data_IF_320725106871
#
_entry.id   IF_320725106871
#
_cell.length_a   1.000
_cell.length_b   1.000
_cell.length_c   1.000
_cell.angle_alpha   90.00
_cell.angle_beta   90.00
_cell.angle_gamma   90.00
#
_symmetry.space_group_name_H-M   'P 1'
#
loop_
_entity.id
_entity.type
_entity.pdbx_description
1 polymer ?
#
# COMPACT_ATOMS: atom_id res chain seq x y z
N UNK A 1 31.97 -23.42 -1.51
CA UNK A 1 31.73 -22.97 -0.33
C UNK A 1 30.71 -22.63 0.21
N UNK A 2 29.37 -23.42 0.88
CA UNK A 2 28.27 -23.68 1.37
C UNK A 2 27.91 -22.34 2.88
N UNK A 3 26.95 -21.47 1.90
CA UNK A 3 26.65 -20.46 2.77
C UNK A 3 25.99 -20.81 4.52
N UNK A 4 26.72 -21.32 5.60
CA UNK A 4 25.55 -21.41 7.00
C UNK A 4 24.59 -20.59 7.01
N UNK A 5 23.89 -21.03 7.39
CA UNK A 5 22.11 -21.02 8.14
C UNK A 5 21.77 -19.30 8.79
N UNK A 6 21.67 -17.77 8.72
CA UNK A 6 21.33 -17.68 9.69
C UNK A 6 20.56 -18.23 10.55
N UNK A 7 21.20 -18.60 12.08
CA UNK A 7 20.38 -18.32 13.03
C UNK A 7 19.58 -17.35 13.66
N UNK A 8 18.15 -17.00 13.11
CA UNK A 8 17.63 -15.91 14.03
C UNK A 8 17.11 -16.27 15.50
N UNK A 9 18.30 -16.03 16.16
CA UNK A 9 17.68 -15.71 17.41
C UNK A 9 16.84 -14.39 17.91
N UNK A 10 15.66 -14.75 18.24
CA UNK A 10 14.55 -14.00 18.74
C UNK A 10 14.58 -12.63 19.94
N UNK A 11 14.58 -11.38 19.19
CA UNK A 11 14.66 -10.47 20.35
C UNK A 11 13.70 -10.96 21.54
N UNK A 12 14.36 -10.68 22.84
CA UNK A 12 13.99 -10.49 24.38
C UNK A 12 12.37 -9.72 24.30
N UNK A 13 11.49 -10.51 25.17
CA UNK A 13 10.33 -9.90 25.04
C UNK A 13 9.21 -10.30 23.93
N UNK A 14 9.32 -11.75 22.64
CA UNK A 14 8.36 -12.09 22.06
C UNK A 14 7.72 -12.92 22.54
N UNK A 15 6.68 -13.20 23.39
CA UNK A 15 5.54 -14.19 23.51
C UNK A 15 6.00 -15.39 22.76
N UNK A 16 5.92 -16.65 23.67
CA UNK A 16 5.86 -18.05 21.96
C UNK A 16 4.61 -18.14 22.36
N UNK A 17 4.26 -17.90 20.54
CA UNK A 17 3.24 -18.62 20.53
C UNK A 17 2.51 -20.05 20.63
N UNK A 18 1.21 -20.51 20.74
CA UNK A 18 1.14 -21.27 21.54
C UNK A 18 1.86 -22.82 20.74
N UNK A 19 2.42 -23.26 21.86
CA UNK A 19 3.36 -24.73 20.75
C UNK A 19 2.59 -25.58 20.36
N UNK A 20 2.09 -25.87 19.82
CA UNK A 20 1.75 -27.49 18.99
C UNK A 20 1.73 -28.52 19.37
N UNK A 21 0.80 -29.43 19.81
CA UNK A 21 1.28 -30.40 20.52
C UNK A 21 0.88 -31.83 19.39
N UNK A 22 0.18 -31.57 18.38
CA UNK A 22 -0.70 -32.70 17.48
C UNK A 22 -0.94 -32.12 15.76
N UNK A 23 -0.75 -32.51 14.54
CA UNK A 23 -1.01 -32.77 13.45
C UNK A 23 -0.02 -31.82 12.71
N UNK A 24 -0.29 -32.08 11.20
CA UNK A 24 0.49 -31.38 10.15
C UNK A 24 0.23 -30.30 10.33
N UNK A 25 1.16 -28.96 10.41
CA UNK A 25 1.51 -27.47 10.02
C UNK A 25 -0.04 -26.94 9.75
N UNK A 26 -0.12 -25.41 9.74
CA UNK A 26 -1.02 -24.46 9.14
C UNK A 26 -0.92 -24.98 7.47
N UNK A 27 -0.96 -25.83 6.61
CA UNK A 27 -0.84 -25.75 5.25
C UNK A 27 -0.41 -24.08 4.61
N UNK A 28 0.92 -24.29 3.74
CA UNK A 28 1.23 -23.18 2.73
C UNK A 28 0.25 -22.48 2.16
N UNK A 29 0.01 -21.03 2.73
CA UNK A 29 -1.14 -20.11 1.96
C UNK A 29 -0.73 -20.12 0.74
N UNK A 30 -1.65 -20.66 -0.14
CA UNK A 30 -1.13 -20.85 -1.96
C UNK A 30 -2.23 -19.46 -2.51
N UNK A 31 -2.87 -18.79 -2.00
CA UNK A 31 -3.26 -17.61 -2.40
C UNK A 31 -2.45 -16.31 -1.84
N UNK A 32 -1.90 -15.88 -2.39
CA UNK A 32 -0.69 -14.60 -2.36
C UNK A 32 -1.43 -13.13 -2.97
N UNK A 33 -2.12 -12.35 -2.65
CA UNK A 33 -2.41 -11.26 -3.07
C UNK A 33 -1.36 -10.76 -3.39
N UNK A 34 -1.40 -10.01 -4.65
CA UNK A 34 -0.25 -9.32 -5.28
C UNK A 34 -0.70 -7.98 -5.53
N UNK A 35 -0.49 -6.76 -5.05
CA UNK A 35 -1.17 -5.38 -5.28
C UNK A 35 -0.18 -4.82 -6.62
N UNK A 36 -0.99 -4.71 -7.55
CA UNK A 36 -0.31 -4.33 -8.92
C UNK A 36 -0.75 -2.88 -9.07
N UNK A 37 0.64 -2.07 -9.85
CA UNK A 37 0.58 -0.61 -9.87
C UNK A 37 -0.44 0.16 -10.82
N UNK A 38 -0.74 1.23 -11.35
CA UNK A 38 -1.69 1.35 -11.75
C UNK A 38 -1.08 1.54 -13.45
N UNK A 39 0.50 1.72 -13.46
CA UNK A 39 0.87 1.84 -14.55
C UNK A 39 0.99 0.46 -15.06
N UNK A 40 1.23 -0.15 -14.34
CA UNK A 40 0.97 -2.21 -15.07
C UNK A 40 -0.43 -2.24 -15.71
N UNK A 41 -1.14 -1.88 -14.87
CA UNK A 41 -2.97 -1.85 -15.00
C UNK A 41 -2.63 -1.14 -17.10
N UNK A 42 -2.46 -0.55 -16.97
CA UNK A 42 -2.33 0.52 -18.03
C UNK A 42 -1.78 -0.59 -18.72
N UNK A 43 -0.10 -0.62 -19.00
CA UNK A 43 0.36 -1.45 -19.81
C UNK A 43 -0.63 -2.69 -20.37
N UNK A 44 -1.31 -3.52 -19.29
CA UNK A 44 -2.02 -4.34 -19.49
C UNK A 44 -3.70 -4.38 -20.50
N UNK A 45 -4.16 -2.87 -20.19
CA UNK A 45 -5.05 -2.25 -21.37
C UNK A 45 -4.09 -2.02 -22.91
N UNK A 46 -3.23 -1.37 -22.47
CA UNK A 46 -2.49 -1.18 -23.95
C UNK A 46 -2.17 -2.14 -24.84
N UNK A 47 -1.80 -3.11 -24.11
CA UNK A 47 -1.08 -4.49 -24.88
C UNK A 47 -2.52 -4.98 -25.06
N UNK A 48 -3.71 -5.25 -24.68
CA UNK A 48 -5.11 -6.12 -25.30
C UNK A 48 -5.67 -5.11 -26.05
N UNK A 49 -5.89 -3.82 -26.25
CA UNK A 49 -6.26 -2.55 -27.66
C UNK A 49 -5.16 -3.28 -28.47
N UNK A 50 -4.04 -3.43 -27.98
CA UNK A 50 -3.32 -3.64 -29.49
C UNK A 50 -3.82 -4.91 -30.27
N UNK A 51 -3.97 -6.00 -29.68
CA UNK A 51 -4.36 -6.88 -30.47
C UNK A 51 -5.26 -7.15 -30.77
N UNK A 52 -5.58 -7.07 -32.27
CA UNK A 52 -6.34 -7.32 -33.54
C UNK A 52 -7.23 -8.73 -33.67
N UNK A 53 -6.62 -10.02 -32.98
CA UNK A 53 -7.07 -11.31 -32.86
C UNK A 53 -8.14 -11.47 -32.11
N UNK A 54 -9.16 -12.71 -32.93
CA UNK A 54 -10.11 -13.20 -31.73
C UNK A 54 -9.86 -13.29 -30.52
N UNK A 55 -8.64 -14.42 -30.45
CA UNK A 55 -8.36 -14.62 -29.14
C UNK A 55 -6.84 -14.06 -28.25
N UNK A 56 -7.36 -12.35 -27.94
CA UNK A 56 -7.17 -11.25 -27.50
C UNK A 56 -6.85 -11.48 -25.48
N UNK A 57 -8.12 -12.24 -25.38
CA UNK A 57 -7.75 -12.34 -23.57
C UNK A 57 -6.80 -13.42 -23.82
N UNK A 58 -6.60 -15.16 -24.26
CA UNK A 58 -5.57 -15.71 -23.97
C UNK A 58 -4.29 -15.35 -24.28
N UNK A 59 -3.59 -14.37 -25.14
CA UNK A 59 -2.63 -13.98 -25.38
C UNK A 59 -2.56 -12.97 -24.38
N UNK A 60 -3.13 -12.27 -23.64
CA UNK A 60 -2.90 -11.10 -22.58
C UNK A 60 -2.39 -12.00 -21.20
N UNK A 61 -3.50 -13.15 -21.46
CA UNK A 61 -3.10 -13.85 -20.01
C UNK A 61 -1.56 -14.50 -20.15
N UNK A 62 -1.36 -15.00 -21.26
CA UNK A 62 -0.01 -15.82 -21.26
C UNK A 62 0.93 -14.56 -20.88
N UNK A 63 0.88 -13.70 -21.53
CA UNK A 63 1.75 -12.37 -21.82
C UNK A 63 2.24 -12.09 -19.87
N UNK A 64 1.05 -11.68 -19.57
CA UNK A 64 0.97 -10.80 -18.09
C UNK A 64 0.93 -12.40 -16.90
N UNK A 65 0.77 -13.54 -17.42
CA UNK A 65 0.50 -14.08 -16.39
C UNK A 65 -0.69 -14.01 -15.39
N UNK A 66 -1.51 -13.37 -15.33
CA UNK A 66 -2.81 -13.08 -14.96
C UNK A 66 -4.09 -13.28 -15.50
N UNK A 67 -4.83 -14.12 -14.43
CA UNK A 67 -5.69 -14.58 -14.84
C UNK A 67 -7.30 -13.51 -15.55
N UNK A 68 -8.12 -13.90 -16.27
CA UNK A 68 -8.86 -12.85 -17.37
C UNK A 68 -9.83 -12.56 -17.22
N UNK A 69 -10.20 -12.92 -15.07
CA UNK A 69 -10.80 -11.79 -14.61
C UNK A 69 -10.42 -10.34 -14.24
N UNK A 70 -8.59 -10.97 -14.15
CA UNK A 70 -7.72 -9.66 -13.51
C UNK A 70 -7.98 -8.27 -14.60
N UNK A 71 -7.85 -8.75 -15.62
CA UNK A 71 -7.93 -8.33 -17.32
C UNK A 71 -8.69 -7.55 -17.60
N UNK A 72 -10.19 -8.41 -17.12
CA UNK A 72 -11.71 -8.21 -17.18
C UNK A 72 -11.59 -6.86 -16.18
N UNK A 73 -11.45 -6.62 -15.41
CA UNK A 73 -11.52 -6.10 -13.88
C UNK A 73 -11.23 -4.42 -14.34
N UNK A 74 -9.64 -4.56 -14.93
CA UNK A 74 -8.55 -3.40 -15.53
C UNK A 74 -9.82 -2.82 -16.68
N UNK A 75 -9.97 -3.17 -17.30
CA UNK A 75 -11.07 -2.80 -18.48
C UNK A 75 -12.09 -2.24 -18.23
N UNK A 76 -12.61 -2.68 -16.71
CA UNK A 76 -13.67 -1.94 -16.30
C UNK A 76 -13.42 -0.53 -15.56
N UNK A 77 -12.32 -0.47 -14.98
CA UNK A 77 -11.86 0.88 -14.47
C UNK A 77 -11.08 1.25 -15.13
N UNK A 78 -10.93 1.44 -16.77
CA UNK A 78 -9.41 2.31 -17.66
C UNK A 78 -9.87 3.92 -16.96
N UNK A 79 -10.88 4.22 -17.25
CA UNK A 79 -11.01 6.18 -16.96
C UNK A 79 -10.35 6.27 -15.52
N UNK A 80 -10.21 5.66 -14.46
CA UNK A 80 -9.78 5.82 -12.95
C UNK A 80 -7.90 5.06 -13.39
N UNK A 81 -8.07 3.85 -14.07
CA UNK A 81 -6.43 3.87 -14.45
C UNK A 81 -5.58 5.35 -14.74
N UNK A 82 -6.15 5.53 -16.28
CA UNK A 82 -5.58 6.90 -17.36
C UNK A 82 -5.46 8.03 -16.12
N UNK A 83 -7.04 8.38 -15.67
CA UNK A 83 -6.91 9.38 -14.58
C UNK A 83 -5.42 9.20 -13.54
N UNK A 84 -5.45 8.21 -12.87
CA UNK A 84 -4.05 8.48 -12.09
C UNK A 84 -2.86 7.86 -12.66
N UNK A 85 -2.78 7.35 -13.62
CA UNK A 85 -1.37 7.32 -14.27
C UNK A 85 -1.03 9.50 -15.09
N UNK A 86 -1.74 10.11 -15.20
CA UNK A 86 -2.18 11.30 -16.04
C UNK A 86 -1.73 12.51 -14.66
N UNK A 87 -2.56 11.73 -13.23
CA UNK A 87 -2.21 12.78 -11.95
C UNK A 87 -0.82 12.42 -11.27
N UNK A 88 -0.16 11.41 -12.32
CA UNK A 88 1.30 10.80 -11.41
C UNK A 88 1.21 10.15 -10.52
N UNK A 89 0.40 9.63 -10.24
CA UNK A 89 0.26 8.53 -8.88
C UNK A 89 0.16 6.82 -9.73
N UNK A 90 0.55 7.11 -10.96
CA UNK A 90 0.63 5.57 -11.78
C UNK A 90 1.71 4.38 -11.16
N UNK A 91 2.41 5.13 -9.87
CA UNK A 91 3.27 4.23 -8.85
C UNK A 91 2.40 2.78 -7.70
N UNK A 92 0.91 3.81 -7.89
CA UNK A 92 0.49 3.71 -6.74
C UNK A 92 -0.52 2.55 -6.76
N UNK A 93 -0.95 1.19 -6.16
CA UNK A 93 -0.88 -0.06 -6.70
C UNK A 93 -2.96 0.59 -6.00
N UNK A 94 -3.47 1.02 -5.46
CA UNK A 94 -4.67 1.29 -4.69
C UNK A 94 -4.75 2.52 -4.54
N UNK A 95 -6.45 3.32 -5.27
CA UNK A 95 -6.68 4.33 -4.81
C UNK A 95 -7.08 4.42 -3.49
N UNK A 96 -6.48 5.83 -2.47
CA UNK A 96 -7.10 6.40 -0.95
C UNK A 96 -7.46 7.34 -1.22
N UNK A 97 -8.37 7.14 -1.10
CA UNK A 97 -9.06 9.01 -0.86
C UNK A 97 -8.05 9.53 -0.09
N UNK A 98 -8.13 11.00 0.09
CA UNK A 98 -7.08 12.14 1.01
C UNK A 98 -8.16 11.64 2.28
N UNK A 99 -7.34 11.73 3.27
CA UNK A 99 -7.90 11.66 4.63
C UNK A 99 -7.64 10.33 4.95
N UNK A 100 -8.01 9.07 4.45
CA UNK A 100 -8.35 7.76 4.36
C UNK A 100 -7.44 7.42 5.37
N UNK A 101 -5.77 8.05 5.83
CA UNK A 101 -4.95 7.75 6.54
C UNK A 101 -4.87 7.77 7.71
N UNK A 102 -5.79 9.07 7.92
CA UNK A 102 -5.43 10.29 9.44
C UNK A 102 -6.88 10.26 9.72
N UNK A 103 -6.99 10.07 10.98
CA UNK A 103 -7.43 10.68 12.38
C UNK A 103 -7.99 12.25 12.01
N UNK A 104 -7.33 12.74 11.10
CA UNK A 104 -7.32 14.32 11.24
C UNK A 104 -7.77 15.08 9.66
N UNK A 105 -8.31 16.09 9.82
CA UNK A 105 -9.00 17.16 8.68
C UNK A 105 -7.66 17.14 7.86
N UNK A 106 -8.21 17.58 6.18
CA UNK A 106 -6.92 17.34 5.50
C UNK A 106 -6.59 19.50 5.85
N UNK A 107 -7.34 20.38 6.77
CA UNK A 107 -7.00 21.59 7.22
C UNK A 107 -5.90 21.15 8.49
N UNK A 108 -5.60 20.26 9.42
CA UNK A 108 -5.02 19.60 9.95
C UNK A 108 -3.75 19.26 9.60
N UNK A 109 -3.67 18.51 8.74
CA UNK A 109 -2.51 17.79 7.88
C UNK A 109 -1.82 19.04 7.56
N UNK A 110 -2.28 20.45 6.29
CA UNK A 110 -1.45 21.24 6.11
C UNK A 110 -0.76 22.12 6.93
N UNK A 111 -1.68 22.39 8.31
CA UNK A 111 -0.45 23.19 9.52
C UNK A 111 0.46 21.99 10.06
N UNK A 112 0.15 21.00 10.16
CA UNK A 112 1.42 19.99 10.19
C UNK A 112 2.81 20.22 8.94
N UNK A 113 2.21 20.13 7.89
CA UNK A 113 3.30 20.52 7.34
C UNK A 113 3.83 22.14 7.29
N UNK A 114 3.58 22.59 7.06
CA UNK A 114 4.34 23.95 7.47
C UNK A 114 4.78 24.09 8.79
N UNK A 115 4.36 23.45 10.01
CA UNK A 115 4.96 23.48 11.41
C UNK A 115 6.32 22.43 11.03
N UNK A 116 6.32 21.27 10.30
CA UNK A 116 7.56 20.94 10.09
C UNK A 116 8.35 21.31 8.78
N UNK A 117 7.92 21.94 8.17
CA UNK A 117 8.76 22.93 7.04
C UNK A 117 9.64 24.06 7.97
N UNK A 118 8.66 25.01 9.03
CA UNK A 118 9.47 26.14 9.34
C UNK A 118 10.87 25.38 10.07
N UNK A 119 10.36 24.15 11.15
CA UNK A 119 11.51 23.64 11.97
C UNK A 119 13.01 23.43 11.18
N UNK A 120 12.29 22.20 9.78
CA UNK A 120 13.49 22.49 8.82
C UNK A 120 14.00 23.27 8.06
N UNK A 121 13.49 24.46 8.12
CA UNK A 121 14.05 25.96 7.98
C UNK A 121 15.01 26.47 9.06
N UNK A 122 14.57 26.38 10.44
CA UNK A 122 15.36 26.61 11.33
C UNK A 122 16.70 25.27 11.73
N UNK A 123 17.29 24.49 10.30
CA UNK A 123 18.03 23.47 11.03
C UNK A 123 17.50 22.20 11.72
N UNK A 124 16.28 22.17 12.25
CA UNK A 124 16.03 21.67 13.29
C UNK A 124 15.42 20.30 12.85
N UNK A 125 16.65 18.95 13.27
CA UNK A 125 15.67 17.75 12.82
C UNK A 125 14.17 17.31 13.93
N UNK A 126 13.36 17.03 12.50
CA UNK A 126 11.91 16.34 12.64
C UNK A 126 12.05 15.17 12.96
N UNK A 127 11.64 14.56 13.36
CA UNK A 127 11.54 12.65 13.52
C UNK A 127 10.01 12.55 14.01
N UNK A 128 9.73 11.43 13.56
CA UNK A 128 8.04 10.53 12.93
C UNK A 128 7.52 10.48 14.64
N UNK A 129 8.53 10.56 15.75
CA UNK A 129 7.99 10.76 17.23
C UNK A 129 7.28 12.37 17.27
N UNK A 130 8.35 13.22 16.66
CA UNK A 130 7.31 14.70 17.40
C UNK A 130 6.37 14.89 16.29
N UNK A 131 6.50 14.36 14.89
CA UNK A 131 5.21 14.38 14.06
C UNK A 131 4.04 13.77 15.22
N UNK A 132 4.06 12.78 15.54
CA UNK A 132 2.52 11.88 16.21
C UNK A 132 2.35 12.27 17.11
N UNK A 133 3.35 13.37 18.32
CA UNK A 133 2.95 13.95 19.12
C UNK A 133 2.09 15.61 18.75
N UNK A 134 2.74 15.60 17.67
CA UNK A 134 1.85 16.71 17.28
C UNK A 134 0.53 17.04 16.50
N UNK A 135 0.68 15.93 15.66
CA UNK A 135 -0.34 14.98 15.01
C UNK A 135 -1.98 14.90 16.57
N UNK A 136 -1.07 14.11 17.41
CA UNK A 136 -2.21 13.88 18.84
C UNK A 136 -2.89 15.43 19.23
N UNK A 137 -1.84 16.28 19.86
CA UNK A 137 -2.69 17.11 20.11
C UNK A 137 -3.17 18.06 19.42
N UNK A 138 -2.92 18.24 18.08
CA UNK A 138 -3.97 18.68 17.36
C UNK A 138 -5.69 18.14 16.85
N UNK A 139 -5.27 16.68 16.93
CA UNK A 139 -6.45 15.75 17.29
C UNK A 139 -7.28 16.32 18.20
N UNK A 140 -6.62 16.22 20.04
CA UNK A 140 -7.06 16.68 20.87
C UNK A 140 -7.88 18.00 20.91
N UNK A 141 -7.38 19.26 20.33
CA UNK A 141 -7.83 20.47 20.05
C UNK A 141 -9.00 20.69 19.55
N UNK A 142 -8.78 18.93 18.20
CA UNK A 142 -10.22 19.41 17.52
C UNK A 142 -11.63 19.28 17.91
N UNK A 143 -11.71 18.39 19.20
CA UNK A 143 -12.02 17.63 20.16
C UNK A 143 -12.90 15.94 19.52
N UNK A 144 -11.85 15.71 18.39
CA UNK A 144 -12.64 14.04 17.85
C UNK A 144 -12.02 12.94 19.30
N UNK A 145 -13.04 11.98 18.97
CA UNK A 145 -12.95 10.96 19.67
C UNK A 145 -11.20 10.31 20.15
N UNK A 146 -11.02 9.82 21.05
CA UNK A 146 -9.55 9.62 21.67
C UNK A 146 -9.66 7.86 20.56
N UNK A 147 -10.41 7.44 20.92
CA UNK A 147 -10.92 6.13 20.34
C UNK A 147 -10.50 5.49 18.77
N UNK A 148 -10.31 6.32 18.28
CA UNK A 148 -10.18 6.74 17.04
C UNK A 148 -8.70 6.89 16.64
N UNK A 149 -7.65 7.31 17.52
CA UNK A 149 -6.07 7.30 16.99
C UNK A 149 -5.97 6.50 17.29
N UNK A 150 -5.09 5.83 16.18
CA UNK A 150 -4.25 4.60 16.37
C UNK A 150 -2.74 5.07 16.33
#
# INVERSE_FOLDING_TARGET
>A
MARTPISRSRAPGQRKGRTRTTGSGKAPKQYKRIAVSYRHKLDVIEFYDAIVTKNKMKTCVEHFIQPSRQINLNKIATDLIIEKCETGCGSLCKDRSSGMSATLSPAFEEQLVIWINSLRKDGVPVTGTMVRIRAKQCYESAGLPVTKFI
#
